data_IF_649245456014
#
_entry.id   IF_649245456014
#
_cell.length_a   1.000
_cell.length_b   1.000
_cell.length_c   1.000
_cell.angle_alpha   90.00
_cell.angle_beta   90.00
_cell.angle_gamma   90.00
#
_symmetry.space_group_name_H-M   'P 1'
#
loop_
_entity.id
_entity.type
_entity.pdbx_description
1 polymer ?
#
# COMPACT_ATOMS: atom_id res chain seq x y z
N UNK A 1 -54.63 -40.70 23.53
CA UNK A 1 -54.67 -39.30 22.41
C UNK A 1 -53.45 -39.05 22.01
N UNK A 2 -52.55 -39.00 21.05
CA UNK A 2 -52.14 -39.25 20.42
C UNK A 2 -51.32 -37.84 19.77
N UNK A 3 -50.35 -37.00 19.83
CA UNK A 3 -50.79 -35.78 19.05
C UNK A 3 -50.06 -36.02 17.92
N UNK A 4 -50.27 -35.57 16.97
CA UNK A 4 -49.99 -35.36 15.03
C UNK A 4 -49.08 -34.28 15.50
N UNK A 5 -47.74 -34.97 14.93
CA UNK A 5 -46.81 -34.41 14.24
C UNK A 5 -47.24 -33.89 12.66
N UNK A 6 -47.07 -32.81 12.27
CA UNK A 6 -47.04 -32.18 11.08
C UNK A 6 -45.71 -31.98 10.17
N UNK A 7 -45.88 -33.32 9.03
CA UNK A 7 -44.82 -33.17 7.75
C UNK A 7 -44.82 -31.73 7.04
N UNK A 8 -43.73 -31.46 7.35
CA UNK A 8 -43.21 -30.82 6.48
C UNK A 8 -42.91 -30.86 4.95
N UNK A 9 -43.60 -30.82 3.71
CA UNK A 9 -43.71 -31.38 2.54
C UNK A 9 -42.42 -30.68 2.19
N UNK A 10 -41.38 -31.24 1.20
CA UNK A 10 -40.01 -30.58 0.48
C UNK A 10 -40.55 -29.41 -0.65
N UNK A 11 -40.32 -28.38 -0.57
CA UNK A 11 -40.72 -27.32 -1.70
C UNK A 11 -40.44 -27.48 -3.28
N UNK A 12 -41.46 -27.65 -4.17
CA UNK A 12 -40.95 -27.97 -5.61
C UNK A 12 -39.77 -27.43 -6.23
N UNK A 13 -38.88 -28.14 -7.15
CA UNK A 13 -37.68 -27.46 -7.73
C UNK A 13 -38.45 -25.87 -8.25
N UNK A 14 -39.84 -25.96 -9.53
CA UNK A 14 -40.27 -24.34 -9.35
C UNK A 14 -40.03 -23.22 -8.36
N UNK A 15 -40.33 -23.72 -7.12
CA UNK A 15 -40.32 -22.58 -6.22
C UNK A 15 -39.10 -22.10 -5.64
N UNK A 16 -38.51 -23.03 -5.52
CA UNK A 16 -37.04 -22.57 -5.77
C UNK A 16 -36.30 -22.20 -6.51
N UNK A 17 -36.58 -21.85 -8.01
CA UNK A 17 -36.08 -20.84 -8.86
C UNK A 17 -36.99 -20.04 -8.74
N UNK A 18 -37.83 -19.44 -8.47
CA UNK A 18 -38.96 -18.83 -8.25
C UNK A 18 -38.25 -17.46 -7.41
N UNK A 19 -38.26 -18.36 -6.28
CA UNK A 19 -37.28 -17.50 -5.00
C UNK A 19 -35.96 -17.26 -5.47
N UNK A 20 -35.48 -18.15 -5.97
CA UNK A 20 -34.11 -17.34 -7.04
C UNK A 20 -33.78 -16.19 -7.82
N UNK A 21 -34.44 -16.47 -8.60
CA UNK A 21 -35.59 -14.95 -9.91
C UNK A 21 -35.48 -13.52 -9.11
N UNK A 22 -36.70 -13.70 -8.27
CA UNK A 22 -37.14 -12.70 -7.32
C UNK A 22 -35.80 -12.44 -6.44
N UNK A 23 -34.70 -12.98 -5.70
CA UNK A 23 -33.65 -12.38 -4.92
C UNK A 23 -32.74 -11.96 -6.02
N UNK A 24 -32.32 -12.32 -7.07
CA UNK A 24 -31.67 -11.85 -8.40
C UNK A 24 -32.21 -10.42 -8.77
N UNK A 25 -33.43 -10.09 -8.78
CA UNK A 25 -34.17 -9.47 -8.52
C UNK A 25 -33.84 -7.95 -7.81
N UNK A 26 -34.44 -8.43 -6.70
CA UNK A 26 -34.02 -7.36 -5.61
C UNK A 26 -32.70 -7.12 -5.63
N UNK A 27 -31.70 -8.02 -5.99
CA UNK A 27 -29.98 -7.65 -5.63
C UNK A 27 -29.65 -6.79 -7.04
N UNK A 28 -30.30 -6.97 -8.07
CA UNK A 28 -30.14 -5.61 -9.08
C UNK A 28 -31.16 -4.68 -8.96
N UNK A 29 -31.86 -4.45 -8.30
CA UNK A 29 -32.68 -3.48 -7.70
C UNK A 29 -31.67 -2.63 -6.85
N UNK A 30 -31.35 -3.45 -5.76
CA UNK A 30 -30.28 -2.82 -5.08
C UNK A 30 -29.04 -2.24 -5.45
N UNK A 31 -28.71 -3.53 -6.45
CA UNK A 31 -27.30 -2.73 -6.93
C UNK A 31 -27.39 -1.31 -8.03
N UNK A 32 -28.56 -1.15 -8.50
CA UNK A 32 -29.29 -0.12 -9.61
C UNK A 32 -29.40 1.19 -8.23
N UNK A 33 -29.74 0.89 -6.99
CA UNK A 33 -30.08 1.77 -5.65
C UNK A 33 -28.70 2.61 -5.55
N UNK A 34 -27.86 1.40 -5.25
CA UNK A 34 -26.64 1.77 -4.76
C UNK A 34 -25.59 2.66 -5.83
N UNK A 35 -25.36 2.28 -6.79
CA UNK A 35 -25.13 3.05 -8.13
C UNK A 35 -25.56 4.57 -8.43
N UNK A 36 -26.98 4.21 -8.39
CA UNK A 36 -27.51 5.76 -7.77
C UNK A 36 -27.74 6.68 -6.84
N UNK A 37 -26.81 5.94 -5.94
CA UNK A 37 -26.52 6.41 -4.44
C UNK A 37 -25.45 7.01 -4.79
N UNK A 38 -24.50 6.02 -5.28
CA UNK A 38 -23.05 6.85 -5.64
C UNK A 38 -22.81 8.06 -6.74
N UNK A 39 -23.77 7.49 -7.89
CA UNK A 39 -23.78 8.80 -8.50
C UNK A 39 -24.35 10.34 -8.02
N UNK A 40 -25.19 10.06 -6.97
CA UNK A 40 -26.22 10.94 -6.60
C UNK A 40 -25.12 12.07 -5.12
N UNK A 41 -24.47 11.37 -4.88
CA UNK A 41 -23.32 11.49 -3.85
C UNK A 41 -22.25 12.13 -4.66
N UNK A 42 -21.32 11.78 -5.48
CA UNK A 42 -20.40 12.19 -6.59
C UNK A 42 -20.76 13.38 -7.05
N UNK A 43 -22.22 13.60 -7.38
CA UNK A 43 -23.07 14.81 -8.04
C UNK A 43 -23.71 15.89 -6.80
N UNK A 44 -23.85 15.55 -5.62
CA UNK A 44 -23.78 16.46 -4.26
C UNK A 44 -22.05 17.09 -3.97
N UNK A 45 -21.58 16.39 -3.88
CA UNK A 45 -19.47 16.53 -4.12
C UNK A 45 -19.10 17.72 -4.93
N UNK A 46 -20.01 17.31 -6.14
CA UNK A 46 -19.50 18.46 -6.99
C UNK A 46 -20.33 19.32 -6.82
N UNK A 47 -21.46 19.32 -6.87
CA UNK A 47 -22.21 20.66 -6.54
C UNK A 47 -21.97 21.54 -5.31
N UNK A 48 -21.48 20.54 -4.22
CA UNK A 48 -20.96 21.14 -3.26
C UNK A 48 -20.06 21.79 -3.66
N UNK A 49 -18.34 21.29 -4.17
CA UNK A 49 -17.69 21.81 -4.45
C UNK A 49 -17.12 23.05 -5.58
N UNK A 50 -18.52 22.96 -6.40
CA UNK A 50 -18.88 24.08 -7.31
C UNK A 50 -19.57 25.28 -6.35
N UNK A 51 -20.30 25.23 -5.61
CA UNK A 51 -20.59 26.07 -4.59
C UNK A 51 -19.83 26.67 -3.52
N UNK A 52 -18.76 25.81 -3.40
CA UNK A 52 -17.75 26.02 -2.20
C UNK A 52 -16.51 27.17 -3.34
N UNK A 53 -16.95 26.85 -4.38
CA UNK A 53 -15.34 27.32 -5.75
C UNK A 53 -16.51 28.98 -6.16
N UNK A 54 -17.41 28.87 -6.22
CA UNK A 54 -18.40 30.16 -6.62
C UNK A 54 -18.68 31.06 -5.77
N UNK A 55 -19.05 30.62 -4.30
CA UNK A 55 -18.56 31.40 -3.19
C UNK A 55 -17.02 31.76 -3.00
N UNK A 56 -16.26 31.11 -2.89
CA UNK A 56 -15.14 31.69 -2.82
C UNK A 56 -14.53 32.63 -4.21
N UNK A 57 -14.75 32.88 -5.51
CA UNK A 57 -14.57 33.49 -6.43
C UNK A 57 -15.33 34.21 -6.31
N UNK A 58 -17.12 34.42 -5.48
CA UNK A 58 -17.41 35.39 -5.23
C UNK A 58 -16.87 36.14 -4.25
N UNK A 59 -16.91 35.93 -3.05
CA UNK A 59 -15.83 36.43 -2.17
C UNK A 59 -14.69 37.21 -2.44
N UNK A 60 -13.81 36.41 -3.07
CA UNK A 60 -12.57 37.12 -3.60
C UNK A 60 -12.70 38.06 -4.47
N UNK A 61 -13.89 38.27 -5.86
CA UNK A 61 -14.40 39.32 -6.47
C UNK A 61 -14.99 40.32 -5.37
N UNK A 62 -15.80 40.47 -4.51
CA UNK A 62 -16.02 41.06 -3.43
C UNK A 62 -15.24 41.47 -2.83
N UNK A 63 -14.18 40.61 -2.49
CA UNK A 63 -13.12 41.46 -1.62
C UNK A 63 -11.92 42.66 -2.31
N UNK A 64 -11.27 42.04 -3.95
CA UNK A 64 -11.00 42.71 -4.58
C UNK A 64 -11.54 44.74 -5.14
N UNK A 65 -13.23 44.46 -5.20
CA UNK A 65 -13.95 44.91 -5.05
C UNK A 65 -13.82 46.03 -3.85
N UNK A 66 -13.87 46.01 -2.71
CA UNK A 66 -13.84 46.49 -1.83
C UNK A 66 -12.43 47.13 -1.50
N UNK A 67 -11.49 46.26 -1.32
CA UNK A 67 -10.23 46.45 -1.45
C UNK A 67 -9.23 47.86 -3.06
N UNK A 68 -10.02 47.58 -3.97
CA UNK A 68 -10.46 49.51 -4.57
C UNK A 68 -10.74 50.06 -4.31
N UNK A 69 -11.97 50.16 -4.02
CA UNK A 69 -13.17 51.30 -3.50
C UNK A 69 -12.72 51.89 -1.94
N UNK A 70 -12.27 51.60 -1.02
CA UNK A 70 -11.65 51.41 0.37
C UNK A 70 -9.99 52.14 0.37
N UNK A 71 -9.87 53.32 -0.08
CA UNK A 71 -8.87 53.84 0.59
C UNK A 71 -8.57 53.65 2.33
N UNK A 72 -7.50 52.70 2.15
CA UNK A 72 -7.51 51.53 3.87
C UNK A 72 -7.29 53.13 4.76
N UNK A 73 -6.27 53.87 4.32
CA UNK A 73 -5.57 55.54 4.57
C UNK A 73 -6.99 56.30 5.75
N UNK A 74 -7.92 56.21 4.75
CA UNK A 74 -9.06 57.10 5.52
C UNK A 74 -10.25 56.81 6.13
N UNK A 75 -9.74 55.32 6.87
CA UNK A 75 -10.66 54.51 7.83
C UNK A 75 -10.76 55.31 8.98
N UNK A 76 -11.50 54.87 9.72
CA UNK A 76 -11.05 55.39 11.38
C UNK A 76 -10.34 54.30 12.17
N UNK A 77 -9.54 54.59 13.35
CA UNK A 77 -8.53 54.05 13.62
C UNK A 77 -9.17 52.95 14.59
N UNK A 78 -10.30 52.72 14.87
CA UNK A 78 -11.42 51.66 15.59
C UNK A 78 -11.50 50.72 14.55
N UNK A 79 -11.77 51.08 13.22
CA UNK A 79 -12.15 50.52 12.07
C UNK A 79 -10.91 49.74 11.67
N UNK A 80 -9.85 50.08 11.45
CA UNK A 80 -8.14 49.67 10.72
C UNK A 80 -8.19 48.70 11.62
N UNK A 81 -8.43 48.88 13.22
CA UNK A 81 -8.10 47.75 14.52
C UNK A 81 -9.31 46.84 14.18
N UNK A 82 -9.91 46.81 13.55
CA UNK A 82 -11.42 46.06 13.78
C UNK A 82 -10.81 45.28 12.17
N UNK A 83 -10.48 45.90 11.31
CA UNK A 83 -9.88 45.24 10.11
C UNK A 83 -8.89 43.98 10.52
N UNK A 84 -7.56 44.81 11.09
CA UNK A 84 -6.48 43.93 11.48
C UNK A 84 -6.97 42.44 12.82
N UNK A 85 -7.77 42.51 13.42
CA UNK A 85 -8.29 41.47 14.46
C UNK A 85 -9.31 40.33 13.29
N UNK A 86 -9.82 40.85 12.18
CA UNK A 86 -10.59 40.08 11.41
C UNK A 86 -9.94 39.31 10.34
N UNK A 87 -8.40 40.23 9.94
CA UNK A 87 -7.52 39.60 8.93
C UNK A 87 -6.75 38.19 9.97
N UNK A 88 -6.51 38.73 11.34
CA UNK A 88 -5.80 37.49 11.94
C UNK A 88 -6.56 36.61 12.51
N UNK A 89 -7.83 36.66 12.87
CA UNK A 89 -8.92 36.04 13.14
C UNK A 89 -8.90 34.83 11.55
N UNK A 90 -8.74 35.19 10.46
CA UNK A 90 -9.30 34.76 9.24
C UNK A 90 -8.16 33.96 8.70
N UNK A 91 -6.93 34.29 9.26
CA UNK A 91 -5.76 32.98 9.18
C UNK A 91 -5.62 32.29 9.94
N UNK A 92 -6.29 32.64 11.34
CA UNK A 92 -6.23 31.24 12.06
C UNK A 92 -7.31 30.48 11.97
N UNK A 93 -8.34 30.67 11.79
CA UNK A 93 -9.22 30.10 10.90
C UNK A 93 -9.34 28.73 10.11
N UNK A 94 -8.12 29.87 9.15
CA UNK A 94 -7.67 29.01 7.71
C UNK A 94 -6.62 27.89 8.51
N UNK A 95 -5.46 28.34 9.52
CA UNK A 95 -4.60 27.46 10.10
C UNK A 95 -5.50 26.30 10.81
N UNK A 96 -6.70 26.15 11.27
CA UNK A 96 -7.38 25.48 12.33
C UNK A 96 -7.95 24.55 11.26
N UNK A 97 -8.39 24.97 10.16
CA UNK A 97 -8.84 23.95 9.12
C UNK A 97 -7.73 23.40 8.47
N UNK A 98 -6.60 23.67 8.40
CA UNK A 98 -5.82 23.41 7.39
C UNK A 98 -5.24 22.11 8.46
N UNK A 99 -5.10 22.45 9.89
CA UNK A 99 -4.57 21.47 10.58
C UNK A 99 -5.73 20.04 10.63
N UNK A 100 -7.24 20.43 10.57
CA UNK A 100 -7.91 19.43 11.02
C UNK A 100 -7.64 18.52 9.85
N UNK A 101 -7.69 19.19 8.89
CA UNK A 101 -7.48 18.32 7.62
C UNK A 101 -6.33 17.19 7.48
N UNK A 102 -5.12 17.82 7.68
CA UNK A 102 -3.79 17.16 8.02
C UNK A 102 -3.78 15.98 8.91
N UNK A 103 -4.36 16.30 9.95
CA UNK A 103 -4.87 15.11 11.24
C UNK A 103 -6.08 13.82 10.43
N UNK A 104 -6.56 14.12 9.59
CA UNK A 104 -7.12 13.40 9.13
C UNK A 104 -6.51 12.60 7.71
N UNK A 105 -5.68 13.35 7.20
CA UNK A 105 -5.32 12.83 6.12
C UNK A 105 -3.89 11.86 6.95
N UNK A 106 -3.56 11.71 8.18
CA UNK A 106 -2.47 11.14 8.58
C UNK A 106 -3.28 9.78 9.80
N UNK A 107 -4.25 10.15 10.18
CA UNK A 107 -5.23 9.18 10.67
C UNK A 107 -5.67 7.98 9.74
N UNK A 108 -6.32 8.53 8.92
CA UNK A 108 -6.81 7.30 8.08
C UNK A 108 -6.24 6.74 7.38
N UNK A 109 -4.97 6.72 7.18
CA UNK A 109 -3.61 5.70 6.24
C UNK A 109 -3.49 4.79 7.44
N UNK A 110 -3.20 5.35 8.62
CA UNK A 110 -2.82 4.63 10.50
C UNK A 110 -4.04 3.94 10.45
N UNK A 111 -5.16 3.91 10.72
CA UNK A 111 -6.21 3.19 11.25
C UNK A 111 -6.42 1.97 9.86
N UNK A 112 -6.16 2.07 8.98
CA UNK A 112 -6.07 0.81 7.55
C UNK A 112 -4.86 0.32 8.04
N UNK A 113 -3.73 0.69 8.17
CA UNK A 113 -2.86 0.36 8.30
C UNK A 113 -2.74 -0.84 10.12
N UNK A 114 -3.28 -0.52 10.85
CA UNK A 114 -3.73 -0.97 11.85
C UNK A 114 -4.60 -2.08 11.76
N UNK A 115 -5.95 -1.92 10.95
CA UNK A 115 -6.43 -2.67 10.67
C UNK A 115 -5.98 -4.21 9.80
N UNK A 116 -4.81 -3.41 9.06
CA UNK A 116 -4.43 -4.90 8.13
C UNK A 116 -3.34 -5.67 9.22
N UNK A 117 -2.25 -4.81 10.11
CA UNK A 117 -1.84 -5.39 11.23
C UNK A 117 -2.88 -6.69 11.90
N UNK A 118 -3.92 -6.01 12.44
CA UNK A 118 -4.66 -6.76 13.43
C UNK A 118 -5.14 -8.28 12.32
N UNK A 119 -5.57 -8.05 11.37
CA UNK A 119 -5.65 -8.99 10.24
C UNK A 119 -4.82 -9.70 10.14
N UNK A 120 -3.20 -9.84 9.58
CA UNK A 120 -2.25 -10.60 9.82
C UNK A 120 -1.39 -11.58 11.05
N UNK A 121 -2.09 -10.13 12.04
CA UNK A 121 -1.94 -10.87 13.80
C UNK A 121 -2.85 -12.19 14.00
N UNK A 122 -3.92 -12.27 13.64
CA UNK A 122 -5.07 -12.76 14.07
C UNK A 122 -4.68 -14.29 13.23
N UNK A 123 -4.13 -14.33 11.94
CA UNK A 123 -3.40 -15.32 10.60
C UNK A 123 -2.38 -16.30 11.64
N UNK A 124 -1.59 -15.52 11.83
CA UNK A 124 0.27 -15.72 12.47
C UNK A 124 -0.58 -16.41 13.94
N UNK A 125 -1.23 -15.81 14.71
CA UNK A 125 -1.56 -16.16 15.59
C UNK A 125 -2.48 -17.65 15.77
N UNK A 126 -3.33 -18.10 14.98
CA UNK A 126 -3.98 -19.26 14.52
C UNK A 126 -3.34 -20.28 14.47
N UNK A 127 -3.09 -21.17 15.47
CA UNK A 127 -2.38 -22.61 15.69
C UNK A 127 -2.35 -23.37 14.68
N UNK A 128 -3.29 -23.54 14.32
CA UNK A 128 -3.83 -24.44 13.00
C UNK A 128 -3.37 -24.28 11.80
N UNK A 129 -3.17 -22.39 11.55
CA UNK A 129 -2.68 -22.25 9.92
C UNK A 129 -1.34 -22.28 10.23
N UNK A 130 -0.55 -21.75 11.50
CA UNK A 130 0.27 -21.16 11.44
C UNK A 130 1.85 -22.46 11.38
N UNK A 131 1.46 -23.39 11.37
CA UNK A 131 2.10 -24.75 11.13
C UNK A 131 2.64 -25.00 9.99
N UNK A 132 1.71 -25.11 9.04
CA UNK A 132 1.43 -25.02 7.47
C UNK A 132 2.15 -23.73 7.41
N UNK A 133 1.89 -22.04 7.38
CA UNK A 133 2.28 -20.98 6.90
C UNK A 133 4.18 -21.43 6.92
N UNK A 134 4.67 -21.30 8.63
CA UNK A 134 5.64 -21.81 9.09
C UNK A 134 6.79 -22.40 8.10
N UNK A 135 6.23 -23.67 7.97
CA UNK A 135 6.57 -24.27 6.97
C UNK A 135 6.84 -23.55 5.59
N UNK A 136 5.93 -23.15 4.92
CA UNK A 136 5.98 -22.88 3.75
C UNK A 136 7.01 -21.22 3.49
N UNK A 137 7.13 -20.36 4.79
CA UNK A 137 8.24 -19.63 4.96
C UNK A 137 9.76 -20.20 4.78
N UNK A 138 9.90 -21.31 5.32
CA UNK A 138 11.27 -22.33 5.83
C UNK A 138 11.56 -22.71 4.82
N UNK A 139 10.22 -23.04 3.90
CA UNK A 139 11.08 -23.35 2.18
C UNK A 139 11.30 -22.29 1.23
N UNK A 140 10.85 -21.29 1.47
CA UNK A 140 11.06 -20.08 0.84
C UNK A 140 12.97 -19.77 1.21
N UNK A 141 12.80 -20.07 2.68
CA UNK A 141 14.23 -19.01 2.72
C UNK A 141 15.56 -20.02 2.88
N UNK A 142 15.21 -21.44 2.69
CA UNK A 142 15.83 -22.65 2.02
C UNK A 142 16.15 -22.39 0.30
N UNK A 143 15.09 -21.99 0.12
CA UNK A 143 15.58 -22.11 -1.46
C UNK A 143 16.26 -21.14 -1.62
N UNK A 144 16.29 -19.32 -0.86
CA UNK A 144 16.81 -18.42 -1.23
C UNK A 144 18.27 -18.91 -1.04
N UNK A 145 18.50 -19.42 0.37
CA UNK A 145 19.99 -20.23 0.32
C UNK A 145 21.08 -21.11 -0.27
N UNK A 146 19.79 -21.74 -1.18
CA UNK A 146 19.92 -22.79 -2.16
C UNK A 146 20.59 -21.72 -3.43
N UNK A 147 19.77 -21.26 -4.03
CA UNK A 147 20.35 -19.91 -4.97
C UNK A 147 21.27 -19.39 -5.11
N UNK A 148 21.21 -18.76 -3.69
CA UNK A 148 22.44 -17.91 -3.25
C UNK A 148 23.30 -18.76 -2.79
N UNK A 149 23.71 -19.85 -2.76
CA UNK A 149 25.00 -20.81 -2.56
C UNK A 149 25.39 -20.95 -4.45
N UNK A 150 24.20 -21.87 -4.95
CA UNK A 150 24.71 -21.97 -6.41
C UNK A 150 25.20 -20.29 -7.07
N UNK A 151 24.64 -19.11 -6.71
CA UNK A 151 25.34 -18.11 -7.16
C UNK A 151 27.05 -17.96 -6.56
N UNK A 152 27.39 -18.01 -5.11
CA UNK A 152 28.87 -18.08 -5.06
C UNK A 152 29.45 -18.87 -5.47
N UNK A 153 28.63 -20.52 -5.59
CA UNK A 153 29.43 -21.42 -6.60
C UNK A 153 30.33 -20.99 -7.84
N UNK A 154 29.05 -20.63 -8.65
CA UNK A 154 29.11 -20.02 -10.19
C UNK A 154 29.98 -18.88 -9.83
N UNK A 155 30.16 -17.91 -8.93
CA UNK A 155 32.03 -16.86 -8.71
C UNK A 155 32.95 -17.46 -8.65
N UNK A 156 32.84 -18.46 -7.51
CA UNK A 156 34.13 -19.43 -7.25
C UNK A 156 34.59 -19.82 -8.20
N UNK A 157 33.83 -20.97 -8.80
CA UNK A 157 34.32 -21.31 -10.16
C UNK A 157 35.33 -20.25 -11.01
N UNK A 158 34.69 -19.11 -11.08
CA UNK A 158 34.80 -18.31 -12.70
C UNK A 158 35.96 -17.60 -11.56
N UNK A 159 36.08 -17.35 -10.38
CA UNK A 159 37.55 -16.90 -9.79
C UNK A 159 38.80 -17.57 -10.20
N UNK A 160 38.15 -19.11 -9.67
CA UNK A 160 39.71 -20.24 -10.01
C UNK A 160 40.13 -20.38 -11.02
N UNK A 161 39.02 -20.55 -12.72
CA UNK A 161 39.04 -20.04 -13.81
C UNK A 161 40.15 -19.17 -14.27
N UNK A 162 39.44 -17.89 -13.62
CA UNK A 162 40.73 -16.83 -14.00
C UNK A 162 42.07 -16.47 -13.17
N UNK A 163 42.23 -17.31 -12.02
CA UNK A 163 43.39 -17.48 -11.48
C UNK A 163 44.34 -18.71 -12.42
N UNK A 164 43.74 -19.38 -13.15
CA UNK A 164 44.42 -20.23 -14.13
C UNK A 164 45.18 -19.75 -15.39
N UNK A 165 43.88 -18.57 -16.08
CA UNK A 165 44.54 -17.94 -16.86
C UNK A 165 45.27 -16.52 -16.85
N UNK A 166 45.36 -16.61 -15.90
CA UNK A 166 45.90 -15.00 -15.04
C UNK A 166 47.51 -15.66 -15.01
N UNK A 167 48.33 -14.96 -16.27
CA UNK A 167 49.71 -15.45 -16.30
C UNK A 167 50.90 -14.18 -15.53
N UNK A 168 50.05 -13.18 -15.03
CA UNK A 168 50.99 -12.03 -14.75
C UNK A 168 51.34 -12.18 -13.42
N UNK A 169 50.87 -13.29 -12.29
CA UNK A 169 51.34 -12.90 -11.05
C UNK A 169 50.67 -14.13 -10.11
N UNK A 170 52.05 -15.19 -9.93
CA UNK A 170 51.59 -16.27 -9.51
C UNK A 170 50.04 -16.94 -9.55
N UNK A 171 49.88 -17.21 -11.12
CA UNK A 171 48.54 -17.95 -11.05
C UNK A 171 48.98 -19.20 -10.30
N UNK A 172 47.62 -20.30 -10.89
CA UNK A 172 47.61 -21.71 -10.24
C UNK A 172 48.08 -22.73 -11.11
N UNK A 173 49.28 -23.78 -11.04
CA UNK A 173 49.01 -24.52 -11.90
C UNK A 173 48.03 -25.68 -12.69
N UNK A 174 48.01 -26.03 -13.31
CA UNK A 174 46.89 -27.18 -14.06
C UNK A 174 46.35 -28.03 -12.63
N UNK A 175 47.75 -28.36 -12.12
CA UNK A 175 47.06 -29.47 -10.59
C UNK A 175 46.91 -28.75 -9.89
N UNK A 176 47.34 -27.50 -9.64
CA UNK A 176 46.69 -27.20 -8.29
C UNK A 176 45.14 -26.62 -8.38
N UNK A 177 45.04 -26.04 -9.73
CA UNK A 177 43.80 -25.64 -10.07
C UNK A 177 42.73 -26.78 -10.19
N UNK A 178 43.27 -28.29 -10.81
CA UNK A 178 42.35 -29.65 -10.84
C UNK A 178 42.00 -29.75 -9.25
N UNK A 179 43.37 -29.83 -8.33
CA UNK A 179 42.53 -29.94 -6.96
C UNK A 179 42.00 -29.32 -6.21
N UNK A 180 42.13 -27.91 -6.41
CA UNK A 180 41.11 -26.65 -5.59
C UNK A 180 39.83 -26.88 -6.28
N UNK A 181 39.64 -27.03 -7.58
CA UNK A 181 38.57 -27.42 -8.12
C UNK A 181 37.17 -28.57 -7.84
N UNK A 182 38.02 -29.79 -8.02
CA UNK A 182 37.50 -30.81 -7.00
C UNK A 182 37.42 -30.64 -5.45
N UNK A 183 37.89 -30.27 -4.88
CA UNK A 183 38.12 -29.93 -3.61
C UNK A 183 36.81 -28.75 -3.01
N UNK A 184 36.58 -27.89 -4.00
CA UNK A 184 35.89 -26.89 -3.92
C UNK A 184 34.08 -27.74 -4.32
N UNK A 185 34.00 -28.88 -5.36
CA UNK A 185 32.81 -29.06 -5.85
C UNK A 185 32.63 -30.24 -4.98
N UNK A 186 33.47 -31.08 -4.38
CA UNK A 186 32.75 -31.78 -3.60
C UNK A 186 32.11 -30.82 -2.55
N UNK A 187 33.02 -29.83 -1.76
CA UNK A 187 32.58 -29.25 -0.43
C UNK A 187 30.74 -28.57 -0.98
N UNK A 188 31.03 -27.75 -2.54
CA UNK A 188 29.93 -27.00 -2.52
C UNK A 188 28.58 -28.51 -2.93
N UNK A 189 28.84 -29.48 -3.46
CA UNK A 189 27.97 -30.72 -3.39
C UNK A 189 27.38 -30.82 -2.07
N UNK A 190 27.96 -31.33 -1.50
CA UNK A 190 27.90 -31.56 0.58
C UNK A 190 26.73 -30.72 0.83
N UNK A 191 27.49 -29.39 0.66
CA UNK A 191 26.66 -28.45 1.15
C UNK A 191 24.79 -28.63 0.60
N UNK A 192 25.04 -28.54 -0.88
CA UNK A 192 23.65 -28.26 -1.84
C UNK A 192 22.98 -29.57 -1.15
N UNK A 193 23.54 -31.32 -0.91
CA UNK A 193 22.76 -32.29 -0.96
C UNK A 193 22.46 -32.09 0.58
N UNK A 194 22.86 -31.45 1.57
CA UNK A 194 22.16 -31.37 3.09
C UNK A 194 21.15 -29.97 2.99
N UNK A 195 21.17 -29.07 2.19
CA UNK A 195 20.30 -28.23 1.90
C UNK A 195 18.71 -29.00 1.38
N UNK A 196 19.37 -30.40 0.36
CA UNK A 196 18.30 -30.45 -0.12
C UNK A 196 17.88 -32.05 0.86
N UNK A 197 18.12 -32.76 1.63
CA UNK A 197 17.89 -33.45 2.66
C UNK A 197 16.59 -32.59 3.56
N UNK A 198 17.29 -31.18 3.87
CA UNK A 198 16.20 -30.37 4.76
C UNK A 198 14.92 -29.93 4.00
N UNK A 199 14.77 -29.56 2.43
CA UNK A 199 14.09 -29.04 1.72
C UNK A 199 12.84 -30.57 1.87
N UNK A 200 13.27 -31.72 1.65
CA UNK A 200 12.54 -32.79 1.92
C UNK A 200 11.75 -33.15 2.94
N UNK A 201 12.40 -32.76 3.89
CA UNK A 201 11.97 -32.90 5.57
C UNK A 201 11.02 -31.48 5.74
N UNK A 202 11.26 -30.59 5.21
CA UNK A 202 10.42 -29.77 5.17
C UNK A 202 8.92 -29.90 4.36
N UNK A 203 9.07 -30.23 2.95
CA UNK A 203 7.83 -31.34 2.26
C UNK A 203 7.53 -32.29 2.91
N UNK A 204 7.62 -33.06 3.49
CA UNK A 204 7.55 -33.99 4.84
C UNK A 204 6.33 -33.15 5.74
N UNK A 205 6.97 -32.46 6.10
CA UNK A 205 5.86 -32.05 7.42
C UNK A 205 5.09 -31.19 7.18
N UNK A 206 5.24 -30.55 5.71
CA UNK A 206 4.09 -29.82 5.31
C UNK A 206 3.12 -30.93 4.76
N UNK A 207 3.27 -31.47 4.19
CA UNK A 207 2.10 -32.70 3.75
C UNK A 207 1.64 -33.25 5.61
N UNK A 208 2.32 -33.16 6.18
CA UNK A 208 1.96 -33.88 7.37
C UNK A 208 1.39 -32.77 8.50
N UNK A 209 1.08 -31.22 8.30
CA UNK A 209 0.55 -30.48 8.54
C UNK A 209 -0.74 -30.28 7.87
N UNK A 210 -1.08 -30.53 6.54
CA UNK A 210 -1.69 -30.82 5.59
C UNK A 210 -3.09 -31.30 6.33
N UNK A 211 -2.42 -32.73 6.61
CA UNK A 211 -3.74 -33.80 7.24
C UNK A 211 -4.09 -33.38 8.88
N UNK A 212 -3.02 -32.71 9.40
CA UNK A 212 -3.45 -32.11 10.64
C UNK A 212 -4.58 -31.39 10.54
N UNK A 213 -4.35 -30.18 9.28
CA UNK A 213 -5.75 -29.47 8.69
C UNK A 213 -6.67 -30.17 8.22
N UNK A 214 -7.07 -31.23 7.57
CA UNK A 214 -7.56 -31.77 7.00
C UNK A 214 -8.90 -32.41 8.48
N UNK A 215 -7.90 -32.80 9.58
CA UNK A 215 -8.63 -33.63 10.55
C UNK A 215 -9.07 -32.51 11.54
N UNK A 216 -9.10 -31.43 11.18
CA UNK A 216 -9.32 -30.38 12.04
C UNK A 216 -10.63 -29.93 12.14
N UNK A 217 -11.51 -28.95 12.54
CA UNK A 217 -12.97 -27.71 11.91
C UNK A 217 -12.27 -27.04 11.51
N UNK A 218 -11.11 -26.83 10.96
CA UNK A 218 -10.51 -25.57 10.54
C UNK A 218 -10.64 -25.16 9.18
N UNK A 219 -11.08 -25.83 8.55
CA UNK A 219 -11.12 -25.88 6.88
C UNK A 219 -11.97 -24.07 7.03
N UNK A 220 -13.09 -24.03 7.29
CA UNK A 220 -13.53 -22.42 7.80
C UNK A 220 -12.40 -21.25 7.92
N UNK A 221 -11.86 -21.56 8.79
CA UNK A 221 -10.71 -20.53 9.41
C UNK A 221 -9.76 -20.15 7.96
N UNK A 222 -9.49 -21.51 7.04
CA UNK A 222 -8.52 -21.03 5.82
C UNK A 222 -9.65 -19.81 4.93
N UNK A 223 -10.65 -20.20 4.49
CA UNK A 223 -11.39 -19.50 3.96
C UNK A 223 -11.58 -17.78 4.85
N UNK A 224 -12.13 -18.10 5.44
CA UNK A 224 -11.50 -16.61 6.57
C UNK A 224 -10.50 -15.79 6.34
N UNK A 225 -9.32 -16.57 6.98
CA UNK A 225 -8.05 -16.00 6.79
C UNK A 225 -7.51 -15.30 5.31
N UNK A 226 -8.26 -16.20 3.85
CA UNK A 226 -8.18 -15.58 2.82
C UNK A 226 -8.73 -14.51 2.28
N UNK A 227 -10.07 -14.45 2.98
CA UNK A 227 -10.87 -13.09 2.64
C UNK A 227 -10.21 -12.22 3.46
N UNK A 228 -10.13 -11.99 4.27
CA UNK A 228 -9.57 -11.17 5.42
C UNK A 228 -8.01 -10.46 4.76
N UNK A 229 -7.16 -11.30 3.91
CA UNK A 229 -6.52 -10.75 2.98
C UNK A 229 -6.45 -10.51 2.26
N UNK A 230 -7.47 -10.38 1.19
CA UNK A 230 -8.24 -10.35 0.40
C UNK A 230 -8.51 -8.45 0.71
N UNK A 231 -9.42 -8.22 1.47
CA UNK A 231 -10.03 -6.68 1.96
C UNK A 231 -8.64 -6.37 2.37
N UNK A 232 -7.78 -6.83 3.32
CA UNK A 232 -5.88 -6.33 3.55
C UNK A 232 -5.59 -5.57 2.34
N UNK A 233 -5.30 -6.74 1.18
CA UNK A 233 -4.76 -6.54 -0.17
C UNK A 233 -5.89 -5.13 -0.65
N UNK A 234 -7.01 -5.45 -0.38
CA UNK A 234 -7.84 -4.35 -1.27
C UNK A 234 -7.45 -2.44 -0.60
N UNK A 235 -7.45 -2.50 0.39
CA UNK A 235 -7.17 -1.67 1.28
C UNK A 235 -5.64 -0.93 0.66
N UNK A 236 -4.86 -1.72 0.29
CA UNK A 236 -2.86 -1.74 -0.06
C UNK A 236 -3.13 -1.37 -1.43
N UNK A 237 -4.02 -2.01 -2.30
CA UNK A 237 -3.55 -1.69 -3.48
C UNK A 237 -4.71 -0.47 -4.28
N UNK A 238 -5.93 -0.57 -3.74
CA UNK A 238 -6.89 1.00 -4.05
C UNK A 238 -7.81 -0.06 -5.54
N UNK A 239 -8.05 -1.12 -5.36
CA UNK A 239 -8.40 -1.39 -6.88
C UNK A 239 -9.62 -0.92 -6.83
N UNK A 240 -9.87 -0.79 -8.38
CA UNK A 240 -11.53 0.14 -8.51
C UNK A 240 -12.67 -0.76 -8.93
N UNK A 241 -12.21 -2.01 -8.84
CA UNK A 241 -13.24 -3.27 -9.16
C UNK A 241 -12.93 -4.42 -7.34
N UNK A 242 -13.94 -4.28 -6.74
CA UNK A 242 -13.35 -5.02 -5.65
C UNK A 242 -14.57 -6.53 -5.57
N UNK A 243 -13.97 -7.45 -5.86
CA UNK A 243 -14.80 -8.75 -5.98
C UNK A 243 -14.16 -9.73 -4.88
N UNK A 244 -13.80 -9.60 -3.88
CA UNK A 244 -13.01 -10.60 -2.89
C UNK A 244 -14.40 -11.25 -2.10
N UNK A 245 -15.36 -10.79 -2.63
CA UNK A 245 -16.46 -11.73 -2.15
C UNK A 245 -17.27 -12.53 -2.86
N UNK A 246 -16.88 -12.57 -5.01
CA UNK A 246 -16.79 -13.67 -5.33
C UNK A 246 -15.81 -14.33 -5.31
N UNK A 247 -14.27 -13.72 -4.92
CA UNK A 247 -13.33 -14.39 -5.49
C UNK A 247 -13.52 -15.49 -3.94
N UNK A 248 -14.76 -15.23 -2.64
CA UNK A 248 -14.32 -16.02 -1.56
C UNK A 248 -15.92 -17.41 -1.21
N UNK A 249 -16.36 -16.72 -2.71
CA UNK A 249 -17.58 -17.90 -2.88
C UNK A 249 -16.99 -18.91 -4.17
N UNK A 250 -16.28 -18.35 -4.83
CA UNK A 250 -15.88 -19.40 -6.00
C UNK A 250 -14.46 -20.17 -5.16
N UNK A 251 -13.77 -19.75 -4.02
CA UNK A 251 -13.48 -20.85 -2.83
C UNK A 251 -14.18 -21.52 -2.15
N UNK A 252 -15.55 -21.27 -1.83
CA UNK A 252 -16.53 -22.09 -1.11
C UNK A 252 -16.81 -23.34 -2.06
N UNK A 253 -17.91 -22.55 -3.13
CA UNK A 253 -18.01 -23.39 -3.99
C UNK A 253 -16.96 -24.68 -4.18
N UNK A 254 -15.51 -24.41 -4.89
CA UNK A 254 -14.05 -25.09 -5.18
C UNK A 254 -14.05 -26.14 -3.89
N UNK A 255 -14.24 -25.43 -2.46
CA UNK A 255 -14.16 -26.84 -1.52
C UNK A 255 -15.22 -27.58 -1.18
N UNK A 256 -16.43 -26.90 -1.64
CA UNK A 256 -17.73 -28.09 -1.29
C UNK A 256 -17.74 -29.18 -2.47
N UNK A 257 -17.23 -28.57 -3.89
CA UNK A 257 -16.82 -30.11 -4.66
C UNK A 257 -15.56 -31.10 -4.79
N UNK A 258 -14.64 -30.36 -4.18
CA UNK A 258 -13.21 -31.06 -3.55
C UNK A 258 -14.27 -32.11 -2.50
N UNK A 259 -14.97 -31.61 -1.44
CA UNK A 259 -15.59 -32.69 -0.43
C UNK A 259 -16.20 -33.86 -0.92
N UNK A 260 -16.38 -33.73 -2.35
CA UNK A 260 -17.49 -34.84 -2.89
C UNK A 260 -16.70 -35.15 -3.51
N UNK A 261 -15.55 -35.02 -4.15
CA UNK A 261 -14.76 -35.80 -4.87
C UNK A 261 -13.09 -36.19 -4.85
N UNK A 262 -13.40 -36.43 -3.72
CA UNK A 262 -11.94 -36.82 -2.79
C UNK A 262 -10.45 -35.44 -3.05
N UNK A 263 -10.88 -34.71 -3.62
CA UNK A 263 -9.75 -33.70 -4.09
C UNK A 263 -9.66 -32.61 -2.75
N UNK A 264 -10.37 -32.80 -1.84
CA UNK A 264 -9.97 -31.65 -0.46
C UNK A 264 -8.51 -31.51 -0.06
N UNK A 265 -8.19 -32.51 -0.38
CA UNK A 265 -6.44 -32.32 0.60
C UNK A 265 -5.63 -31.61 -0.81
N UNK A 266 -5.97 -31.42 -2.16
CA UNK A 266 -5.22 -30.88 -2.94
C UNK A 266 -5.58 -29.27 -3.13
N UNK A 267 -7.14 -29.25 -2.83
CA UNK A 267 -8.02 -27.89 -2.58
C UNK A 267 -7.22 -27.01 -1.32
N UNK A 268 -7.20 -27.87 -0.27
CA UNK A 268 -6.60 -27.38 0.82
C UNK A 268 -4.71 -26.69 0.65
N UNK A 269 -4.64 -27.54 0.22
CA UNK A 269 -2.77 -27.49 -0.05
C UNK A 269 -2.66 -26.02 -0.82
N UNK A 270 -3.07 -25.73 -2.00
CA UNK A 270 -3.73 -24.33 -3.22
C UNK A 270 -4.45 -23.33 -2.21
N UNK A 271 -5.17 -23.18 -1.21
CA UNK A 271 -5.52 -21.98 -0.29
C UNK A 271 -4.67 -22.28 0.63
N UNK A 272 -3.51 -23.19 0.86
CA UNK A 272 -2.31 -22.51 2.19
C UNK A 272 -1.66 -21.62 1.27
N UNK A 273 -1.17 -22.26 0.00
CA UNK A 273 -0.16 -21.61 -0.53
C UNK A 273 -0.69 -20.58 -0.95
N UNK A 274 -1.74 -20.14 -1.23
CA UNK A 274 -2.60 -18.81 -1.57
C UNK A 274 -2.65 -18.01 -0.29
N UNK A 275 -3.14 -18.27 0.98
CA UNK A 275 -2.91 -17.51 2.28
C UNK A 275 -1.62 -17.02 2.30
N UNK A 276 -0.67 -18.13 2.21
CA UNK A 276 0.68 -17.35 2.30
C UNK A 276 1.49 -16.59 1.42
N UNK A 277 1.26 -16.71 0.02
CA UNK A 277 1.35 -15.33 -0.80
C UNK A 277 1.03 -14.42 -0.49
N UNK A 278 -0.46 -14.19 -0.20
CA UNK A 278 -1.31 -12.92 0.20
C UNK A 278 -1.08 -12.52 1.67
N UNK A 279 -0.68 -13.19 2.51
CA UNK A 279 0.04 -12.67 3.65
C UNK A 279 1.75 -12.05 3.25
N UNK A 280 2.47 -12.78 2.51
CA UNK A 280 3.52 -11.95 1.85
C UNK A 280 3.09 -10.70 1.29
N UNK A 281 2.08 -10.92 0.76
CA UNK A 281 2.29 -9.05 -0.19
C UNK A 281 1.58 -8.30 0.78
N UNK A 282 0.22 -8.33 1.69
CA UNK A 282 0.05 -7.51 2.82
C UNK A 282 1.66 -7.16 3.73
N UNK A 283 2.05 -8.06 3.63
CA UNK A 283 3.51 -8.04 4.90
C UNK A 283 3.93 -6.45 3.96
N UNK A 284 4.92 -7.20 2.83
CA UNK A 284 5.08 -5.67 2.03
C UNK A 284 4.40 -4.70 2.12
N UNK A 285 3.05 -4.37 1.62
CA UNK A 285 2.33 -3.43 1.60
C UNK A 285 2.30 -2.09 3.07
N UNK A 286 2.41 -3.14 4.10
CA UNK A 286 2.46 -2.52 5.19
C UNK A 286 3.85 -2.01 5.35
N UNK A 287 5.02 -2.50 4.48
CA UNK A 287 6.15 -2.21 4.78
C UNK A 287 6.27 -0.67 4.28
N UNK A 288 5.58 -1.08 2.81
CA UNK A 288 5.67 0.55 2.24
C UNK A 288 4.78 1.77 2.60
N UNK A 289 3.60 1.14 3.24
CA UNK A 289 2.85 2.02 4.53
C UNK A 289 3.75 2.69 5.13
N UNK A 290 4.27 2.11 6.19
CA UNK A 290 5.72 2.58 6.79
C UNK A 290 6.45 3.78 6.34
N UNK A 291 6.96 3.33 5.08
CA UNK A 291 8.19 4.03 4.44
C UNK A 291 7.21 5.47 4.03
N UNK A 292 5.77 5.42 3.41
CA UNK A 292 5.11 6.42 3.23
C UNK A 292 4.84 7.21 4.72
N UNK A 293 4.64 6.52 5.68
CA UNK A 293 4.41 7.42 6.92
C UNK A 293 5.41 7.94 7.49
N UNK A 294 6.73 7.46 7.35
CA UNK A 294 8.21 7.92 7.24
C UNK A 294 8.23 9.52 6.43
N UNK A 295 7.75 9.22 5.36
CA UNK A 295 8.33 10.03 4.49
C UNK A 295 7.08 11.48 4.51
N UNK A 296 6.09 11.14 5.18
CA UNK A 296 5.81 12.26 5.65
C UNK A 296 5.57 13.33 6.70
N UNK A 297 6.54 12.50 7.76
CA UNK A 297 7.16 12.71 8.90
C UNK A 297 8.24 13.71 8.97
N UNK A 298 9.26 13.30 7.58
CA UNK A 298 10.72 13.86 7.02
C UNK A 298 10.40 15.37 6.12
N UNK A 299 8.90 14.96 5.80
CA UNK A 299 8.57 16.41 4.85
C UNK A 299 8.14 17.53 5.71
N UNK A 300 7.39 16.68 7.02
CA UNK A 300 6.79 17.47 7.82
C UNK A 300 8.12 18.51 8.69
N UNK A 301 9.12 17.68 9.19
CA UNK A 301 10.36 18.28 9.33
C UNK A 301 11.15 19.33 8.79
N UNK A 302 10.90 19.37 7.27
CA UNK A 302 11.73 19.32 6.73
C UNK A 302 11.27 21.23 6.35
N UNK A 303 9.40 21.06 6.33
CA UNK A 303 8.44 21.96 5.96
C UNK A 303 8.62 22.82 6.82
N UNK A 304 8.72 22.59 7.94
CA UNK A 304 8.18 23.28 9.20
C UNK A 304 8.68 24.98 9.59
N UNK A 305 9.91 25.07 8.98
CA UNK A 305 9.99 26.64 9.24
C UNK A 305 10.56 27.02 7.09
N UNK A 306 9.44 27.30 6.17
CA UNK A 306 9.59 27.58 4.89
C UNK A 306 10.17 28.98 5.04
N UNK A 307 10.17 29.90 5.71
CA UNK A 307 10.34 31.21 5.48
C UNK A 307 12.30 31.45 5.57
N UNK A 308 12.72 30.20 6.51
CA UNK A 308 14.05 30.31 6.78
C UNK A 308 15.07 28.99 5.27
N UNK A 309 13.92 28.70 4.89
CA UNK A 309 14.37 28.15 3.38
C UNK A 309 15.27 28.71 2.70
N UNK A 310 16.53 28.39 2.23
CA UNK A 310 17.01 29.28 1.25
C UNK A 310 17.35 27.91 0.05
N UNK A 311 17.87 28.48 -0.85
CA UNK A 311 18.14 28.06 -2.54
C UNK A 311 18.55 26.62 -2.63
N UNK A 312 19.49 25.70 -1.75
CA UNK A 312 19.87 24.51 -1.45
C UNK A 312 18.92 23.47 -0.97
N UNK A 313 18.59 24.14 0.64
CA UNK A 313 17.99 23.83 1.11
C UNK A 313 16.18 23.38 0.17
N UNK A 314 15.79 24.21 -0.63
CA UNK A 314 14.84 24.07 -1.40
C UNK A 314 15.12 22.81 -2.66
N UNK A 315 15.93 23.14 -3.32
CA UNK A 315 16.97 22.29 -4.08
C UNK A 315 16.69 20.73 -3.24
N UNK A 316 17.35 20.37 -2.31
CA UNK A 316 17.24 19.23 -1.30
C UNK A 316 15.51 18.94 -1.16
N UNK A 317 14.63 19.63 -0.94
CA UNK A 317 13.27 19.07 -0.51
C UNK A 317 12.63 18.58 -2.22
N UNK A 318 12.83 19.41 -3.23
CA UNK A 318 12.42 19.04 -4.35
C UNK A 318 13.55 17.67 -4.81
N UNK A 319 14.17 17.17 -4.50
CA UNK A 319 15.45 16.15 -4.50
C UNK A 319 14.87 14.86 -3.65
N UNK A 320 14.06 15.44 -2.95
CA UNK A 320 13.32 14.48 -2.08
C UNK A 320 12.08 14.43 -2.08
N UNK A 321 11.04 14.84 -2.69
CA UNK A 321 9.69 14.87 -3.28
C UNK A 321 10.28 14.18 -4.87
N UNK A 322 11.23 13.97 -5.37
CA UNK A 322 11.65 13.05 -6.44
C UNK A 322 11.23 11.71 -6.04
N UNK A 323 12.31 11.27 -5.09
CA UNK A 323 13.01 10.31 -4.29
C UNK A 323 11.60 9.54 -3.70
N UNK A 324 10.79 10.56 -3.51
CA UNK A 324 9.22 9.93 -2.86
C UNK A 324 8.05 9.87 -3.98
N UNK A 325 8.21 9.79 -4.87
CA UNK A 325 7.59 9.73 -6.56
C UNK A 325 8.51 8.38 -6.90
N UNK A 326 9.23 8.07 -6.89
CA UNK A 326 10.37 6.85 -6.71
C UNK A 326 9.91 5.73 -6.30
N UNK A 327 10.04 6.06 -5.24
CA UNK A 327 10.10 4.94 -3.96
C UNK A 327 8.98 4.55 -3.63
N UNK A 328 7.68 5.44 -3.58
CA UNK A 328 6.49 4.96 -3.07
C UNK A 328 5.32 6.01 -4.17
N UNK A 329 4.96 5.27 -4.99
CA UNK A 329 4.19 6.00 -5.97
C UNK A 329 2.69 6.04 -5.35
N UNK A 330 2.29 5.55 -4.50
CA UNK A 330 1.27 5.72 -3.78
C UNK A 330 1.06 6.68 -2.89
N UNK A 331 2.38 7.55 -2.43
CA UNK A 331 2.38 8.65 -1.14
C UNK A 331 1.39 9.94 -1.76
N UNK A 332 1.16 10.20 -3.05
CA UNK A 332 1.01 11.24 -3.46
C UNK A 332 -0.79 10.97 -3.34
N UNK A 333 -1.42 10.10 -3.48
CA UNK A 333 -2.71 9.66 -3.18
C UNK A 333 -3.39 9.26 -1.97
N UNK A 334 -2.06 8.92 -0.79
CA UNK A 334 -2.42 9.16 0.70
C UNK A 334 -2.24 9.93 1.56
N UNK A 335 -1.43 11.09 0.87
CA UNK A 335 -1.17 12.01 1.47
C UNK A 335 -0.82 13.21 0.24
N UNK A 336 -2.29 13.48 -0.16
CA UNK A 336 -2.03 14.02 -1.07
C UNK A 336 -2.20 16.08 -0.71
N UNK A 337 -2.58 16.08 0.33
CA UNK A 337 -2.54 17.62 1.02
C UNK A 337 -0.90 17.67 1.15
N UNK A 338 -0.24 16.98 1.89
CA UNK A 338 0.97 17.19 2.22
C UNK A 338 1.63 17.28 1.41
N UNK A 339 1.42 16.49 0.29
CA UNK A 339 2.61 16.46 -1.15
C UNK A 339 2.50 17.92 -2.13
N UNK A 340 0.93 18.17 -2.01
CA UNK A 340 1.12 19.51 -2.40
C UNK A 340 1.04 20.53 -1.80
N UNK A 341 1.34 20.54 -0.81
CA UNK A 341 1.63 21.58 0.40
C UNK A 341 3.05 22.03 -0.02
N UNK A 342 3.98 20.97 -0.13
CA UNK A 342 5.34 20.67 -0.24
C UNK A 342 5.65 20.80 -1.85
N UNK A 343 4.93 21.05 -2.74
CA UNK A 343 5.16 21.27 -3.77
C UNK A 343 4.89 22.76 -4.25
N UNK A 344 3.75 23.02 -3.54
CA UNK A 344 3.37 24.91 -3.55
C UNK A 344 4.83 25.49 -3.00
N UNK A 345 5.02 24.73 -2.19
CA UNK A 345 6.52 25.49 -0.68
C UNK A 345 7.66 25.40 -1.78
N UNK A 346 8.23 24.85 -2.37
CA UNK A 346 9.18 24.88 -3.62
C UNK A 346 8.93 25.77 -4.47
N UNK A 347 7.67 25.62 -5.00
CA UNK A 347 7.37 26.79 -6.29
C UNK A 347 7.37 27.98 -5.93
N UNK A 348 6.90 28.40 -4.91
CA UNK A 348 6.93 29.78 -3.88
C UNK A 348 8.68 30.34 -3.57
N UNK A 349 8.92 29.18 -3.00
CA UNK A 349 10.90 29.48 -2.70
C UNK A 349 11.74 29.81 -4.52
N UNK A 350 11.56 28.67 -5.51
CA UNK A 350 12.05 29.11 -6.43
C UNK A 350 11.13 30.58 -6.83
N UNK A 351 10.36 31.29 -7.25
CA UNK A 351 9.72 32.10 -7.88
C UNK A 351 10.41 33.45 -6.74
N UNK A 352 10.39 33.04 -5.83
CA UNK A 352 11.04 34.51 -4.38
C UNK A 352 12.28 34.38 -5.00
N UNK A 353 13.20 33.46 -5.25
CA UNK A 353 14.58 33.55 -5.33
C UNK A 353 14.83 34.10 -7.12
N UNK A 354 14.09 33.95 -7.87
CA UNK A 354 14.04 34.12 -8.97
C UNK A 354 14.13 35.87 -9.04
N UNK A 355 12.70 36.43 -9.03
CA UNK A 355 12.45 37.96 -8.94
C UNK A 355 13.49 38.62 -8.11
N UNK A 356 14.09 37.52 -6.98
CA UNK A 356 15.28 38.63 -6.27
C UNK A 356 16.58 38.79 -6.97
N UNK A 357 16.55 38.21 -8.13
CA UNK A 357 17.84 38.24 -8.84
C UNK A 357 17.08 39.01 -9.89
N UNK A 358 16.65 39.04 -10.56
CA UNK A 358 15.85 40.04 -12.13
C UNK A 358 15.74 41.50 -11.27
N UNK A 359 15.79 41.43 -9.61
CA UNK A 359 15.87 43.22 -9.31
C UNK A 359 17.29 43.56 -9.35
N UNK A 360 17.93 42.35 -9.18
CA UNK A 360 19.30 42.58 -9.29
C UNK A 360 20.19 42.99 -10.77
N UNK A 361 19.57 43.25 -11.32
CA UNK A 361 19.91 43.72 -12.71
C UNK A 361 19.67 45.59 -13.08
N UNK A 362 20.93 46.03 -13.09
CA UNK A 362 20.27 47.63 -13.16
C UNK A 362 20.05 48.19 -14.40
N UNK A 363 18.99 49.08 -14.42
CA UNK A 363 18.80 49.92 -15.17
C UNK A 363 20.46 50.24 -15.90
N UNK A 364 20.40 50.03 -17.07
CA UNK A 364 21.74 50.97 -18.24
C UNK A 364 21.63 52.34 -17.74
N UNK A 365 22.07 52.56 -17.06
CA UNK A 365 22.56 54.33 -17.56
C UNK A 365 22.95 54.20 -18.49
N UNK A 366 21.81 55.31 -19.17
CA UNK A 366 21.80 55.92 -20.43
C UNK A 366 23.01 56.92 -20.16
N UNK A 367 24.11 56.80 -20.98
CA UNK A 367 25.12 57.00 -21.52
C UNK A 367 24.41 58.21 -22.30
N UNK A 368 24.28 59.65 -22.46
CA UNK A 368 23.94 60.08 -23.74
C UNK A 368 25.35 61.35 -23.98
N UNK A 369 25.60 61.32 -24.72
CA UNK A 369 26.74 61.74 -25.81
C UNK A 369 27.13 63.26 -25.06
#
# INVERSE_FOLDING_TARGET
MEDIKEEQTPKSILSQWQEQFDIEKEKKEELNLEKSSEELEKELEEINKLNFQEDLENQEELKAKLEKELKLEDLPQEAKQTLEILEEKEKLDNDMRNFIELTTEYETPNEKRAFIENNLKEIKDNPELNESLSILKEQEQLQKEIDNTKEEMAKEEKELKDQLENNEKKGLSQEEYDEKFAEMEKEHAQKLKEMEEKMEKLEQNFENSIENLLNSKSLSAILKSLYEMDKSLNLILKEKENNFDELNRQREEKLNLAMQTEKTREVVIDFIKELHQKTKSVENGINDMNKERNFYYELDKLTKNPEKMDLKETQKLQEYINYIDKETPNFKENYPKKYKQTKKLIENNIKKTMDKAKVKTPESKGISL
#
